data_IF_814746920590
#
_entry.id   IF_814746920590
#
_cell.length_a   1.000
_cell.length_b   1.000
_cell.length_c   1.000
_cell.angle_alpha   90.00
_cell.angle_beta   90.00
_cell.angle_gamma   90.00
#
_symmetry.space_group_name_H-M   'P 1'
#
loop_
_entity.id
_entity.type
_entity.pdbx_description
1 polymer ?
#
# COMPACT_ATOMS: atom_id res chain seq x y z
N UNK A 1 9.32 -36.82 -13.71
CA UNK A 1 9.49 -35.91 -13.02
C UNK A 1 9.25 -34.33 -13.71
N UNK A 2 7.75 -33.28 -13.18
CA UNK A 2 8.00 -32.23 -13.98
C UNK A 2 8.72 -31.29 -13.04
N UNK A 3 9.56 -30.88 -13.68
CA UNK A 3 10.77 -29.39 -13.34
C UNK A 3 9.23 -28.61 -13.37
N UNK A 4 8.69 -27.92 -11.97
CA UNK A 4 8.44 -26.73 -11.99
C UNK A 4 9.46 -25.64 -12.47
N UNK A 5 8.60 -24.70 -13.21
CA UNK A 5 9.58 -23.81 -13.62
C UNK A 5 10.22 -22.81 -13.10
N UNK A 6 11.32 -22.16 -12.70
CA UNK A 6 12.00 -20.77 -11.73
C UNK A 6 10.72 -19.82 -12.18
N UNK A 7 11.02 -19.11 -10.93
CA UNK A 7 10.17 -17.94 -11.49
C UNK A 7 10.40 -16.94 -12.11
N UNK A 8 12.19 -16.81 -12.33
CA UNK A 8 12.89 -16.06 -13.47
C UNK A 8 12.42 -16.99 -14.84
N UNK A 9 12.36 -18.05 -14.87
CA UNK A 9 12.09 -18.41 -16.38
C UNK A 9 10.75 -17.74 -16.95
N UNK A 10 9.53 -17.99 -16.30
CA UNK A 10 8.14 -16.83 -16.26
C UNK A 10 8.53 -15.90 -16.55
N UNK A 11 9.18 -15.15 -15.95
CA UNK A 11 9.35 -13.37 -16.28
C UNK A 11 10.19 -13.35 -17.83
N UNK A 12 11.08 -14.05 -18.18
CA UNK A 12 11.58 -14.05 -19.22
C UNK A 12 10.91 -14.36 -20.69
N UNK A 13 10.11 -15.38 -20.27
CA UNK A 13 8.87 -15.77 -21.18
C UNK A 13 7.94 -14.58 -21.74
N UNK A 14 7.56 -13.59 -20.30
CA UNK A 14 6.68 -12.43 -20.54
C UNK A 14 7.41 -11.30 -21.29
N UNK A 15 8.59 -10.92 -21.29
CA UNK A 15 9.19 -9.77 -22.43
C UNK A 15 9.47 -9.73 -23.84
N UNK A 16 9.11 -11.33 -24.47
CA UNK A 16 9.39 -11.37 -25.87
C UNK A 16 8.07 -11.44 -26.68
N UNK A 17 7.08 -11.16 -25.90
CA UNK A 17 5.59 -11.10 -27.14
C UNK A 17 5.00 -9.64 -27.06
N UNK A 18 6.23 -8.61 -26.76
CA UNK A 18 5.50 -7.08 -27.20
C UNK A 18 6.04 -6.93 -28.16
N UNK A 19 6.15 -6.70 -29.59
CA UNK A 19 6.73 -5.55 -30.42
C UNK A 19 5.51 -5.67 -31.58
N UNK A 20 5.01 -4.14 -31.27
CA UNK A 20 4.47 -2.80 -32.06
C UNK A 20 3.46 -3.45 -33.08
N UNK A 21 2.93 -2.57 -33.70
CA UNK A 21 3.36 -0.83 -34.08
C UNK A 21 2.21 -0.38 -34.01
N UNK A 22 2.01 1.70 -34.15
CA UNK A 22 0.72 2.30 -33.65
C UNK A 22 -0.23 2.56 -34.74
N UNK A 23 -1.67 3.48 -34.51
CA UNK A 23 -1.95 4.56 -35.51
C UNK A 23 -2.66 5.57 -34.73
N UNK A 24 -2.53 7.03 -35.69
CA UNK A 24 -3.04 8.01 -34.74
C UNK A 24 -4.59 7.55 -35.10
N UNK A 25 -5.44 8.82 -34.44
CA UNK A 25 -6.11 10.20 -35.32
C UNK A 25 -6.84 11.24 -34.27
N UNK A 26 -6.60 12.37 -34.57
CA UNK A 26 -7.80 13.18 -33.65
C UNK A 26 -9.06 13.23 -33.43
N UNK A 27 -9.79 14.16 -33.03
CA UNK A 27 -10.82 14.54 -33.29
C UNK A 27 -11.78 15.66 -32.24
N UNK A 28 -11.46 16.89 -32.26
CA UNK A 28 -12.17 18.11 -31.14
C UNK A 28 -13.53 18.23 -31.38
N UNK A 29 -14.58 18.56 -30.28
CA UNK A 29 -16.41 18.64 -30.07
C UNK A 29 -16.58 19.29 -28.61
N UNK A 30 -16.35 20.57 -27.66
CA UNK A 30 -17.44 21.45 -28.26
C UNK A 30 -18.28 21.62 -26.12
N UNK A 31 -18.32 22.49 -25.80
CA UNK A 31 -19.13 22.95 -24.80
C UNK A 31 -20.40 22.27 -24.36
N UNK A 32 -20.48 22.33 -23.02
CA UNK A 32 -21.41 23.07 -22.17
C UNK A 32 -20.97 23.17 -21.12
N UNK A 33 -21.45 23.93 -19.71
CA UNK A 33 -20.89 23.59 -18.15
C UNK A 33 -21.98 23.36 -17.18
N UNK A 34 -21.18 22.17 -16.86
CA UNK A 34 -21.20 21.25 -15.60
C UNK A 34 -21.09 22.09 -14.51
N UNK A 35 -22.03 22.60 -13.82
CA UNK A 35 -21.82 23.29 -12.33
C UNK A 35 -21.17 22.88 -11.59
N UNK A 36 -20.06 23.55 -12.06
CA UNK A 36 -19.15 22.73 -10.08
C UNK A 36 -19.61 22.92 -8.93
N UNK A 37 -20.48 22.18 -8.02
CA UNK A 37 -20.79 22.26 -7.07
C UNK A 37 -20.10 22.09 -6.18
N UNK A 38 -19.27 23.56 -5.67
CA UNK A 38 -17.71 23.94 -5.11
C UNK A 38 -18.67 24.65 -3.18
N UNK A 39 -19.10 23.29 -2.84
CA UNK A 39 -18.75 22.99 -1.29
C UNK A 39 -18.39 21.53 -0.78
N UNK A 40 -17.13 21.45 -0.63
CA UNK A 40 -16.76 20.21 0.49
C UNK A 40 -15.81 20.01 1.29
N UNK A 41 -15.42 20.93 2.58
CA UNK A 41 -14.38 20.78 3.65
C UNK A 41 -13.12 20.52 3.25
N UNK A 42 -12.58 21.10 2.13
CA UNK A 42 -10.94 20.98 2.32
C UNK A 42 -10.57 21.84 0.48
N UNK A 43 -10.97 22.81 -0.49
CA UNK A 43 -10.58 23.15 -1.21
C UNK A 43 -10.11 22.45 -2.37
N UNK A 44 -10.34 21.13 -2.22
CA UNK A 44 -9.82 20.12 -3.07
C UNK A 44 -11.06 19.57 -4.12
N UNK A 45 -10.52 19.31 -5.54
CA UNK A 45 -11.43 18.80 -6.60
C UNK A 45 -11.91 17.08 -5.81
N UNK A 46 -13.16 17.24 -5.70
CA UNK A 46 -13.40 15.73 -4.93
C UNK A 46 -12.87 14.40 -5.76
N UNK A 47 -12.50 14.40 -7.05
CA UNK A 47 -11.90 13.28 -7.07
C UNK A 47 -10.25 12.83 -6.67
N UNK A 48 -9.79 14.62 -6.52
CA UNK A 48 -8.72 14.42 -5.27
C UNK A 48 -9.06 13.95 -4.02
N UNK A 49 -10.08 14.71 -3.40
CA UNK A 49 -10.64 14.17 -2.02
C UNK A 49 -10.82 12.65 -2.41
N UNK A 50 -11.28 11.75 -2.95
CA UNK A 50 -11.45 10.53 -2.66
C UNK A 50 -9.85 9.52 -3.47
N UNK A 51 -9.82 10.28 -3.70
CA UNK A 51 -7.91 9.67 -3.88
C UNK A 51 -6.93 10.02 -2.50
N UNK A 52 -6.95 11.11 -1.89
CA UNK A 52 -6.26 11.07 -0.19
C UNK A 52 -7.27 9.96 0.49
N UNK A 53 -8.71 10.26 0.35
CA UNK A 53 -9.05 9.15 1.64
C UNK A 53 -8.98 8.01 1.36
N UNK A 54 -9.00 7.32 0.15
CA UNK A 54 -8.61 5.77 -0.09
C UNK A 54 -6.81 5.39 0.26
N UNK A 55 -5.92 6.85 -0.23
CA UNK A 55 -4.53 6.17 0.63
C UNK A 55 -3.79 6.45 1.68
N UNK A 56 -4.68 6.97 2.12
CA UNK A 56 -4.74 7.13 3.77
C UNK A 56 -5.54 5.76 4.78
N UNK A 57 -7.04 5.69 4.02
CA UNK A 57 -7.64 4.31 4.32
C UNK A 57 -6.78 2.79 4.29
N UNK A 58 -5.56 3.16 3.02
CA UNK A 58 -4.85 1.72 2.93
C UNK A 58 -3.79 1.83 3.87
N UNK A 59 -3.16 3.14 4.26
CA UNK A 59 -2.32 3.10 4.66
C UNK A 59 -3.24 2.61 6.26
N UNK A 60 -4.12 2.87 6.80
CA UNK A 60 -4.20 2.33 7.80
C UNK A 60 -5.17 0.69 8.03
N UNK A 61 -5.02 0.36 6.67
CA UNK A 61 -5.84 -1.27 6.25
C UNK A 61 -4.92 -1.98 7.44
N UNK A 62 -5.81 -3.13 7.25
CA UNK A 62 -5.37 -4.25 8.36
C UNK A 62 -4.08 -4.81 7.45
N UNK A 63 -4.26 -5.02 6.01
CA UNK A 63 -2.99 -5.55 5.13
C UNK A 63 -1.62 -4.59 5.48
N UNK A 64 -1.87 -3.32 5.28
CA UNK A 64 -0.52 -2.73 5.88
C UNK A 64 -0.31 -2.66 6.70
N UNK A 65 -0.87 -2.43 7.89
CA UNK A 65 -0.64 -2.86 9.38
C UNK A 65 0.12 -3.91 9.81
N UNK A 66 -0.81 -4.99 9.51
CA UNK A 66 0.44 -6.03 9.92
C UNK A 66 1.94 -6.21 9.09
N UNK A 67 1.83 -5.92 7.95
CA UNK A 67 3.18 -5.55 7.04
C UNK A 67 4.19 -4.70 7.50
N UNK A 68 3.71 -3.64 8.36
CA UNK A 68 4.67 -2.26 8.49
C UNK A 68 4.66 -2.36 10.06
N UNK A 69 5.93 -2.85 10.51
CA UNK A 69 6.35 -2.59 12.12
C UNK A 69 6.05 -1.20 12.73
N UNK A 70 6.74 -0.43 11.68
CA UNK A 70 6.68 0.82 12.58
C UNK A 70 5.37 1.50 12.19
N UNK A 71 4.31 1.11 11.14
CA UNK A 71 2.88 1.72 11.56
C UNK A 71 2.42 1.08 12.78
N UNK A 72 2.24 -0.47 13.03
CA UNK A 72 1.74 -0.77 13.60
C UNK A 72 2.32 -0.06 15.41
N UNK A 73 3.22 -0.15 15.74
CA UNK A 73 4.44 0.73 17.00
C UNK A 73 3.80 2.01 16.78
N UNK A 74 3.53 2.71 15.91
CA UNK A 74 2.24 4.35 16.21
C UNK A 74 1.54 3.93 16.79
N UNK A 75 0.81 3.07 15.97
CA UNK A 75 -0.52 3.62 16.73
C UNK A 75 -0.82 2.45 18.17
N UNK A 76 -0.61 1.82 18.58
CA UNK A 76 -0.32 0.89 19.57
C UNK A 76 0.21 1.56 20.88
N UNK A 77 0.47 2.56 20.95
CA UNK A 77 1.32 3.43 21.97
C UNK A 77 0.38 4.29 22.84
N UNK A 78 -0.90 4.24 21.69
CA UNK A 78 -2.01 5.54 21.94
C UNK A 78 -2.95 4.61 22.74
N UNK A 79 -3.24 5.03 23.83
CA UNK A 79 -4.07 4.07 24.50
C UNK A 79 -5.72 4.01 23.92
N UNK A 80 -6.01 4.92 23.01
CA UNK A 80 -7.10 5.46 21.88
C UNK A 80 -6.35 5.07 20.67
N UNK A 81 -5.74 4.34 20.42
CA UNK A 81 -5.46 4.16 19.48
C UNK A 81 -4.93 4.97 18.11
N UNK A 82 -4.61 6.48 18.12
CA UNK A 82 -4.78 7.55 17.46
C UNK A 82 -3.23 7.09 16.97
N UNK A 83 -3.28 7.67 15.73
CA UNK A 83 -1.33 7.82 14.94
C UNK A 83 -1.48 9.74 14.71
N UNK A 84 -0.39 10.04 14.74
CA UNK A 84 -0.35 11.53 14.20
C UNK A 84 -0.73 11.70 12.61
N UNK A 85 -1.58 13.09 12.68
CA UNK A 85 -1.61 13.14 11.35
C UNK A 85 -0.69 13.51 10.61
N UNK A 86 0.59 14.15 11.16
CA UNK A 86 1.36 14.22 10.46
C UNK A 86 2.54 12.91 9.53
N UNK A 87 2.20 11.86 9.89
CA UNK A 87 2.65 10.73 9.97
C UNK A 87 1.86 10.46 8.56
N UNK A 88 0.43 10.56 8.51
CA UNK A 88 -0.66 10.17 7.01
C UNK A 88 -0.27 11.28 6.16
N UNK A 89 -0.11 12.72 6.63
CA UNK A 89 -0.07 13.48 5.72
C UNK A 89 1.47 13.33 4.56
N UNK A 90 2.36 13.03 5.73
CA UNK A 90 3.72 13.03 4.90
C UNK A 90 3.75 11.89 3.45
N UNK A 91 2.93 10.42 4.33
CA UNK A 91 2.76 9.35 3.56
C UNK A 91 2.00 9.78 2.30
N UNK A 92 0.73 10.23 2.27
CA UNK A 92 -0.28 10.88 0.92
C UNK A 92 0.66 11.78 0.41
N UNK A 93 1.64 12.93 0.82
CA UNK A 93 2.21 13.85 0.22
C UNK A 93 3.07 13.19 -1.22
N UNK A 94 4.09 12.48 -0.48
CA UNK A 94 4.90 11.54 -0.94
C UNK A 94 4.00 10.45 -2.28
N UNK A 95 2.63 10.11 -1.74
CA UNK A 95 2.44 8.81 -2.75
C UNK A 95 1.75 9.90 -3.96
N UNK A 96 0.76 10.79 -3.70
CA UNK A 96 0.02 11.70 -4.34
C UNK A 96 0.38 12.73 -5.13
N UNK A 97 2.01 13.38 -4.61
CA UNK A 97 2.92 14.26 -4.71
C UNK A 97 2.20 15.80 -4.36
N UNK A 98 1.33 15.46 -3.67
CA UNK A 98 0.36 16.91 -2.95
C UNK A 98 0.87 17.58 -1.97
N UNK A 99 0.75 18.88 -1.73
CA UNK A 99 0.95 19.51 -0.74
C UNK A 99 0.00 20.02 0.34
N UNK A 100 -0.70 19.55 1.07
CA UNK A 100 -1.74 19.30 2.46
C UNK A 100 -1.12 19.81 3.53
N UNK A 101 -2.15 20.39 3.89
CA UNK A 101 -2.19 21.30 5.44
C UNK A 101 -2.30 20.18 5.81
N UNK A 102 -2.26 20.38 7.60
CA UNK A 102 -2.72 19.02 8.41
C UNK A 102 -4.38 19.64 8.65
N UNK A 103 -4.74 21.11 8.57
CA UNK A 103 -6.30 21.27 8.62
C UNK A 103 -6.41 20.86 7.20
N UNK A 104 -6.61 20.90 5.88
CA UNK A 104 -7.27 20.18 4.94
C UNK A 104 -7.19 18.61 4.69
N UNK A 105 -5.49 18.05 5.46
CA UNK A 105 -6.12 16.49 5.68
C UNK A 105 -7.03 16.54 6.66
N UNK A 106 -7.37 16.96 7.49
CA UNK A 106 -8.02 17.09 8.69
C UNK A 106 -9.28 17.08 8.31
N UNK A 107 -9.97 17.66 7.30
CA UNK A 107 -11.33 18.30 6.54
C UNK A 107 -11.35 17.38 5.72
N UNK A 108 -10.50 16.47 4.68
CA UNK A 108 -10.52 15.84 3.78
C UNK A 108 -11.43 14.17 4.41
N UNK A 109 -10.22 13.96 5.87
CA UNK A 109 -10.49 12.76 6.35
C UNK A 109 -12.09 13.03 7.17
N UNK A 110 -12.45 14.01 7.19
CA UNK A 110 -13.97 14.02 8.30
C UNK A 110 -14.75 13.05 7.14
N UNK A 111 -14.20 12.73 5.47
CA UNK A 111 -15.38 11.89 4.74
C UNK A 111 -15.16 10.08 4.82
N UNK A 112 -14.33 10.13 5.13
CA UNK A 112 -13.32 8.71 5.30
C UNK A 112 -14.71 7.84 6.34
N UNK A 113 -15.21 6.46 5.78
CA UNK A 113 -15.67 6.18 6.44
C UNK A 113 -14.99 4.80 7.67
N UNK A 114 -13.77 4.99 7.50
CA UNK A 114 -12.93 3.67 8.43
C UNK A 114 -12.24 4.52 9.11
N UNK A 115 -12.20 5.98 9.32
CA UNK A 115 -11.27 6.52 9.76
C UNK A 115 -11.57 7.89 11.04
N UNK A 116 -11.28 8.42 11.77
CA UNK A 116 -12.09 9.65 12.91
C UNK A 116 -10.78 10.20 13.01
N UNK A 117 -10.80 11.38 12.99
CA UNK A 117 -10.14 12.30 13.51
C UNK A 117 -10.15 13.22 14.59
N UNK A 118 -9.49 13.31 15.75
CA UNK A 118 -9.29 13.79 16.67
C UNK A 118 -10.13 15.07 16.80
N UNK A 119 -10.32 15.58 17.75
CA UNK A 119 -11.07 16.99 17.97
C UNK A 119 -10.15 18.30 17.37
N UNK A 120 -9.22 18.25 17.66
CA UNK A 120 -7.94 19.34 17.47
C UNK A 120 -7.09 18.77 15.52
N UNK A 121 -8.28 18.00 14.85
CA UNK A 121 -7.41 17.36 13.94
C UNK A 121 -6.18 17.35 13.72
N UNK A 122 -5.25 16.76 14.87
CA UNK A 122 -4.17 16.22 15.22
C UNK A 122 -3.79 14.80 14.63
N UNK A 123 -4.40 14.10 15.07
CA UNK A 123 -4.17 12.79 15.17
C UNK A 123 -5.70 12.20 14.12
N UNK A 124 -5.42 10.74 13.79
CA UNK A 124 -5.94 10.28 13.26
C UNK A 124 -5.75 8.83 13.52
N UNK A 125 -7.02 7.96 13.69
CA UNK A 125 -7.39 6.29 13.92
C UNK A 125 -7.91 5.89 13.51
N UNK A 126 -8.30 4.67 13.03
CA UNK A 126 -9.35 3.61 12.98
C UNK A 126 -10.32 3.89 14.05
N UNK A 127 -11.81 3.75 13.27
CA UNK A 127 -12.97 3.19 13.69
C UNK A 127 -13.19 1.98 14.55
N UNK A 128 -12.76 1.11 13.75
CA UNK A 128 -12.31 -0.43 14.06
C UNK A 128 -11.05 -0.71 14.12
N UNK A 129 -10.25 -0.94 15.69
CA UNK A 129 -9.01 -1.26 15.70
C UNK A 129 -9.05 -2.60 15.44
N UNK A 130 -7.86 -2.47 14.90
CA UNK A 130 -6.77 -4.08 14.59
C UNK A 130 -6.96 -5.03 15.99
N UNK A 131 -7.31 -6.32 15.36
CA UNK A 131 -7.42 -7.04 16.83
C UNK A 131 -5.89 -8.24 16.47
N UNK A 132 -5.77 -8.59 17.40
CA UNK A 132 -4.94 -9.91 17.26
C UNK A 132 -4.96 -10.84 16.49
N UNK A 133 -6.30 -11.67 16.45
CA UNK A 133 -6.80 -12.49 15.92
C UNK A 133 -7.08 -12.23 14.12
N UNK A 134 -7.24 -11.06 14.25
CA UNK A 134 -7.75 -10.17 12.75
C UNK A 134 -5.95 -10.30 11.88
N UNK A 135 -4.75 -9.97 12.70
CA UNK A 135 -2.89 -10.21 12.34
C UNK A 135 -3.30 -11.68 11.77
N UNK A 136 -3.24 -12.31 12.82
CA UNK A 136 -3.32 -13.82 12.67
C UNK A 136 -3.70 -14.66 11.80
N UNK A 137 -5.02 -14.00 11.38
CA UNK A 137 -5.82 -14.61 10.08
C UNK A 137 -4.99 -14.13 8.79
N UNK A 138 -4.84 -12.87 8.93
CA UNK A 138 -3.92 -12.07 7.60
C UNK A 138 -2.96 -12.64 7.63
N UNK A 139 -2.06 -12.95 8.53
CA UNK A 139 -0.70 -13.90 8.36
C UNK A 139 -0.75 -15.05 7.72
N UNK A 140 -1.65 -15.64 8.18
CA UNK A 140 -1.97 -17.13 7.35
C UNK A 140 -2.71 -17.23 5.75
N UNK A 141 -3.44 -15.72 5.43
CA UNK A 141 -3.41 -15.80 3.88
C UNK A 141 -1.93 -15.06 2.83
N UNK A 142 -1.10 -14.68 4.10
CA UNK A 142 -0.10 -13.45 3.21
C UNK A 142 1.41 -14.34 3.37
N UNK A 143 1.77 -14.64 1.65
CA UNK A 143 3.16 -15.16 1.76
C UNK A 143 4.22 -13.83 1.38
N UNK A 144 5.39 -14.69 1.71
CA UNK A 144 6.41 -13.57 1.28
C UNK A 144 7.38 -14.11 0.96
N UNK A 145 7.37 -13.07 -0.81
CA UNK A 145 8.42 -13.45 -1.56
C UNK A 145 9.51 -12.76 -1.71
N UNK A 146 10.66 -13.79 -1.60
CA UNK A 146 12.34 -13.07 -1.38
C UNK A 146 13.06 -12.67 -2.53
N UNK A 147 14.09 -12.70 -2.56
CA UNK A 147 15.16 -12.48 -3.78
C UNK A 147 14.81 -11.84 -5.30
N UNK A 148 14.03 -10.94 -5.15
CA UNK A 148 12.74 -9.89 -6.19
C UNK A 148 14.17 -9.26 -7.27
N UNK A 149 13.75 -9.37 -8.16
CA UNK A 149 14.75 -8.06 -9.51
C UNK A 149 14.49 -6.96 -8.55
N UNK A 150 15.33 -6.23 -8.61
CA UNK A 150 15.09 -4.35 -8.36
C UNK A 150 13.98 -3.65 -8.74
N UNK A 151 14.24 -4.33 -10.36
CA UNK A 151 13.08 -3.36 -11.03
C UNK A 151 11.45 -4.17 -11.05
N UNK A 152 11.62 -5.17 -10.03
CA UNK A 152 9.93 -5.78 -10.06
C UNK A 152 9.20 -4.85 -10.29
N UNK A 153 7.91 -5.64 -10.75
CA UNK A 153 6.76 -4.30 -10.81
C UNK A 153 5.21 -5.46 -10.20
N UNK A 154 4.42 -4.37 -9.55
CA UNK A 154 3.51 -5.34 -8.74
C UNK A 154 2.59 -5.95 -10.44
N UNK A 155 2.24 -5.42 -11.33
CA UNK A 155 2.03 -6.26 -12.34
C UNK A 155 2.65 -7.56 -12.61
N UNK A 156 3.68 -7.43 -12.16
CA UNK A 156 4.55 -8.93 -12.61
C UNK A 156 4.07 -10.09 -11.27
N UNK A 157 4.16 -9.32 -10.51
CA UNK A 157 3.56 -10.42 -9.36
C UNK A 157 2.80 -10.95 -9.45
N UNK A 158 1.44 -9.89 -9.95
CA UNK A 158 -0.02 -10.20 -9.95
C UNK A 158 -0.13 -11.62 -10.48
N UNK A 159 0.20 -11.27 -11.90
CA UNK A 159 0.64 -12.30 -13.33
C UNK A 159 1.13 -13.66 -13.13
N UNK A 160 2.10 -13.82 -11.48
CA UNK A 160 2.84 -15.02 -11.24
C UNK A 160 1.67 -15.11 -10.39
N UNK A 161 1.35 -14.65 -9.44
CA UNK A 161 0.38 -15.12 -8.25
C UNK A 161 -0.80 -15.49 -8.61
N UNK A 162 -1.13 -15.13 -9.20
CA UNK A 162 -2.74 -14.87 -10.00
C UNK A 162 -2.78 -16.91 -10.86
N UNK A 163 -1.51 -17.39 -10.56
CA UNK A 163 -1.61 -18.95 -11.47
C UNK A 163 -2.29 -19.35 -10.08
N UNK A 164 -1.71 -19.52 -8.80
CA UNK A 164 -2.17 -20.33 -7.81
C UNK A 164 -3.59 -19.82 -7.41
N UNK A 165 -4.10 -18.58 -7.25
CA UNK A 165 -5.43 -18.14 -7.31
C UNK A 165 -5.52 -16.59 -7.06
N UNK A 166 -6.42 -16.53 -6.22
CA UNK A 166 -6.82 -14.49 -6.22
C UNK A 166 -6.12 -14.51 -5.40
N UNK A 167 -5.40 -13.09 -5.86
CA UNK A 167 -4.37 -12.06 -5.11
C UNK A 167 -5.11 -11.13 -4.45
N UNK A 168 -5.47 -10.58 -3.15
CA UNK A 168 -6.52 -9.54 -2.61
C UNK A 168 -5.22 -8.02 -2.39
N UNK A 169 -4.40 -8.25 -1.90
CA UNK A 169 -3.10 -7.47 -1.92
C UNK A 169 -1.82 -7.52 -2.31
N UNK A 170 -0.87 -6.82 -3.12
CA UNK A 170 0.29 -6.94 -2.74
C UNK A 170 1.04 -5.63 -2.53
N UNK A 171 2.28 -5.65 -1.82
CA UNK A 171 3.13 -4.96 -1.51
C UNK A 171 4.47 -4.99 -1.71
N UNK A 172 5.08 -4.65 -2.65
CA UNK A 172 6.35 -4.58 -2.55
C UNK A 172 7.54 -3.61 -1.69
N UNK A 173 8.31 -4.21 -1.00
CA UNK A 173 9.50 -3.72 -0.25
C UNK A 173 10.81 -3.94 -0.83
N UNK A 174 11.11 -2.30 -1.16
CA UNK A 174 12.22 -2.14 -1.95
C UNK A 174 13.05 -1.55 -0.57
N UNK A 175 14.48 -2.82 -0.71
CA UNK A 175 15.03 -2.17 0.43
C UNK A 175 15.66 -0.83 -0.02
N UNK A 176 15.32 0.57 0.84
CA UNK A 176 16.03 1.81 0.58
C UNK A 176 17.44 1.30 0.67
N UNK A 177 18.40 1.54 -0.42
CA UNK A 177 19.33 2.19 -0.76
C UNK A 177 19.75 2.66 0.57
N UNK A 178 20.94 2.65 0.93
CA UNK A 178 21.18 4.07 1.75
C UNK A 178 21.18 5.55 1.77
N UNK A 179 20.40 6.15 1.23
CA UNK A 179 20.11 7.58 1.54
C UNK A 179 19.84 8.49 2.77
N UNK A 180 20.01 7.68 3.81
CA UNK A 180 20.04 8.41 4.61
C UNK A 180 21.11 7.84 5.48
N UNK A 181 22.45 8.05 5.51
CA UNK A 181 23.20 7.56 6.54
C UNK A 181 23.16 7.65 7.65
N UNK A 182 22.15 6.99 8.72
CA UNK A 182 21.51 6.47 9.45
C UNK A 182 23.05 4.67 9.43
N UNK A 183 23.18 4.54 10.66
CA UNK A 183 24.16 3.48 10.74
C UNK A 183 22.62 2.40 10.31
N UNK A 184 23.46 0.94 9.69
CA UNK A 184 22.38 -0.31 10.19
C UNK A 184 21.93 -0.36 11.61
N UNK A 185 20.49 0.22 11.54
CA UNK A 185 20.18 0.48 13.17
C UNK A 185 20.34 -1.71 13.27
N UNK A 186 21.44 -1.36 14.83
CA UNK A 186 21.53 -2.82 15.24
C UNK A 186 20.23 -3.27 15.31
N UNK A 187 19.69 -4.13 14.50
CA UNK A 187 18.10 -4.73 14.95
C UNK A 187 18.25 -5.33 15.97
N UNK A 188 17.55 -4.44 17.21
CA UNK A 188 17.80 -5.46 18.45
C UNK A 188 17.08 -6.96 17.89
N UNK A 189 17.89 -7.81 18.27
CA UNK A 189 18.22 -9.55 18.43
C UNK A 189 16.93 -9.96 19.36
N UNK A 190 15.96 -9.32 19.55
CA UNK A 190 14.52 -9.68 20.53
C UNK A 190 13.35 -10.28 19.91
N UNK A 191 12.97 -10.06 18.31
CA UNK A 191 12.28 -10.28 17.68
C UNK A 191 12.71 -11.32 16.54
N UNK A 192 12.53 -12.82 16.51
CA UNK A 192 12.88 -14.00 15.65
C UNK A 192 12.21 -13.84 14.24
N UNK A 193 11.47 -12.62 14.27
CA UNK A 193 10.14 -12.97 13.56
C UNK A 193 9.94 -12.53 12.08
N UNK A 194 11.09 -12.09 11.23
CA UNK A 194 11.41 -11.30 9.66
C UNK A 194 13.18 -10.74 9.59
N UNK A 195 13.80 -11.76 9.47
CA UNK A 195 15.04 -11.37 8.54
C UNK A 195 14.98 -11.30 7.49
N UNK A 196 14.67 -10.36 7.05
CA UNK A 196 14.48 -9.98 5.35
C UNK A 196 16.28 -10.02 4.96
N UNK A 197 16.32 -10.25 3.77
CA UNK A 197 17.73 -10.42 3.54
C UNK A 197 17.77 -8.94 2.34
N UNK A 198 18.92 -8.20 2.30
CA UNK A 198 19.34 -6.91 1.63
C UNK A 198 18.87 -6.48 0.39
N UNK A 199 17.92 -7.56 -0.24
CA UNK A 199 17.44 -7.52 -1.20
C UNK A 199 15.82 -7.26 -1.62
N UNK A 200 15.09 -7.02 -2.35
CA UNK A 200 13.72 -6.84 -2.64
C UNK A 200 13.14 -7.72 -2.23
N UNK A 201 11.51 -7.66 -1.26
CA UNK A 201 10.95 -8.34 -1.43
C UNK A 201 9.52 -8.27 -1.70
N UNK A 202 8.48 -8.72 -1.43
CA UNK A 202 7.02 -8.85 -1.68
C UNK A 202 6.05 -9.52 -0.65
N UNK A 203 5.32 -8.58 -0.23
CA UNK A 203 3.75 -9.50 0.61
C UNK A 203 2.71 -9.47 -0.28
N UNK A 204 2.17 -11.01 -0.30
CA UNK A 204 1.45 -11.41 -1.40
C UNK A 204 -0.11 -11.58 -0.19
N UNK A 205 -1.01 -11.28 0.01
CA UNK A 205 -2.19 -11.57 0.99
C UNK A 205 -3.38 -12.37 -0.65
N UNK A 206 -3.07 -13.58 -0.19
CA UNK A 206 -4.34 -14.16 -0.87
C UNK A 206 -5.71 -14.13 -0.39
N UNK A 207 -7.03 -14.25 -1.35
CA UNK A 207 -8.47 -14.40 -0.50
C UNK A 207 -8.85 -15.40 0.53
N UNK A 208 -8.34 -16.63 0.38
CA UNK A 208 -8.59 -17.82 0.97
C UNK A 208 -6.69 -18.49 1.59
N UNK A 209 -7.01 -19.25 2.72
CA UNK A 209 -5.64 -19.87 3.46
C UNK A 209 -4.96 -20.84 2.59
N UNK A 210 -6.23 -21.53 2.34
CA UNK A 210 -5.59 -22.79 1.27
C UNK A 210 -4.82 -22.40 0.06
N UNK A 211 -4.81 -20.89 -0.63
CA UNK A 211 -4.32 -20.46 -1.97
C UNK A 211 -2.72 -19.69 -1.48
N UNK A 212 -2.67 -19.59 -0.33
CA UNK A 212 -1.23 -19.07 0.09
C UNK A 212 -0.78 -20.40 0.50
N UNK A 213 -1.17 -21.71 1.11
CA UNK A 213 -0.57 -22.70 1.69
C UNK A 213 -0.06 -23.14 0.48
N UNK A 214 -0.52 -23.29 -0.76
CA UNK A 214 -0.24 -23.79 -2.18
C UNK A 214 0.65 -22.66 -2.71
N UNK A 215 0.77 -21.62 -2.84
CA UNK A 215 1.78 -20.85 -3.24
C UNK A 215 3.30 -20.80 -2.98
#
# INVERSE_FOLDING_TARGET
MQKQPKLQDLIEEAEQKTSSPKSSTNTKFSDLPESVSTDSRGGLPEDTIQKIVNQVEYYFSDFNLATTDHLMSFIGKDSKGYGKMSAAKSYVSLILKLSLTDSQLSAVLQNSAKLVVSEDGKKVRRINPITASAIDELQSRTIIAENLPKNIRSKNLLKIFSTVGSVKNIRICRTQNSVSGAPPAARSAKNDSMLFSNKVHAFDEYKKVELAEKA
#
